data_IF_824370960410
#
_entry.id   IF_824370960410
#
_cell.length_a   1.000
_cell.length_b   1.000
_cell.length_c   1.000
_cell.angle_alpha   90.00
_cell.angle_beta   90.00
_cell.angle_gamma   90.00
#
_symmetry.space_group_name_H-M   'P 1'
#
loop_
_entity.id
_entity.type
_entity.pdbx_description
1 polymer ?
#
# COMPACT_ATOMS: atom_id res chain seq x y z
N UNK A 1 -5.56 -41.73 64.08
CA UNK A 1 -5.23 -42.02 62.61
C UNK A 1 -5.40 -41.46 61.62
N UNK A 2 -5.98 -40.40 61.16
CA UNK A 2 -6.06 -39.84 59.91
C UNK A 2 -4.84 -38.60 59.89
N UNK A 3 -4.24 -38.36 60.75
CA UNK A 3 -3.35 -37.04 60.27
C UNK A 3 -2.17 -37.30 59.71
N UNK A 4 -1.47 -38.82 59.33
CA UNK A 4 -0.68 -39.53 58.27
C UNK A 4 -1.21 -40.08 57.24
N UNK A 5 -2.21 -40.01 57.03
CA UNK A 5 -3.02 -40.37 55.64
C UNK A 5 -2.85 -38.87 54.92
N UNK A 6 -3.41 -37.92 55.73
CA UNK A 6 -3.37 -36.29 55.15
C UNK A 6 -2.17 -35.85 54.53
N UNK A 7 -1.17 -35.96 55.21
CA UNK A 7 0.39 -35.71 55.03
C UNK A 7 0.88 -36.58 53.96
N UNK A 8 0.51 -37.65 53.79
CA UNK A 8 1.10 -38.47 52.82
C UNK A 8 0.21 -38.31 51.28
N UNK A 9 -0.92 -37.78 51.17
CA UNK A 9 -1.77 -37.14 50.15
C UNK A 9 -0.94 -36.36 49.49
N UNK A 10 -0.61 -35.04 50.38
CA UNK A 10 -0.07 -33.75 49.80
C UNK A 10 1.06 -34.03 49.61
N UNK A 11 2.04 -34.44 50.23
CA UNK A 11 3.53 -34.94 49.69
C UNK A 11 3.50 -35.66 48.03
N UNK A 12 2.40 -36.41 47.92
CA UNK A 12 1.95 -37.50 46.59
C UNK A 12 1.73 -36.16 45.74
N UNK A 13 0.84 -35.41 45.48
CA UNK A 13 0.33 -34.34 44.93
C UNK A 13 1.58 -33.14 44.29
N UNK A 14 2.46 -33.10 45.32
CA UNK A 14 3.53 -32.03 45.24
C UNK A 14 4.40 -33.03 44.04
N UNK A 15 4.47 -34.44 43.88
CA UNK A 15 5.26 -34.54 42.90
C UNK A 15 5.12 -34.84 41.38
N UNK A 16 3.51 -34.27 41.59
CA UNK A 16 2.84 -34.76 39.90
C UNK A 16 3.17 -33.49 39.23
N UNK A 17 3.78 -31.84 39.85
CA UNK A 17 3.53 -31.05 39.32
C UNK A 17 5.14 -30.37 38.23
N UNK A 18 5.74 -31.60 37.47
CA UNK A 18 6.73 -31.85 37.16
C UNK A 18 6.38 -31.90 35.10
N UNK A 19 5.95 -30.17 34.76
CA UNK A 19 5.52 -29.61 33.43
C UNK A 19 6.75 -29.82 32.84
N UNK A 20 6.75 -30.55 31.75
CA UNK A 20 8.20 -30.37 31.01
C UNK A 20 8.51 -29.22 30.40
N UNK A 21 8.89 -27.74 30.86
CA UNK A 21 9.41 -26.66 29.84
C UNK A 21 9.97 -27.33 28.72
N UNK A 22 9.45 -27.27 27.60
CA UNK A 22 10.37 -27.26 25.92
C UNK A 22 10.55 -25.67 26.39
N UNK A 23 12.21 -25.36 26.46
CA UNK A 23 13.13 -24.42 26.28
C UNK A 23 13.59 -24.24 24.52
N UNK A 24 13.05 -23.42 23.51
CA UNK A 24 13.56 -23.62 22.36
C UNK A 24 15.57 -23.42 22.62
N UNK A 25 16.46 -24.54 22.49
CA UNK A 25 17.68 -24.43 22.69
C UNK A 25 18.51 -23.71 21.66
N UNK A 26 17.48 -23.74 19.86
CA UNK A 26 18.45 -23.25 18.86
C UNK A 26 17.19 -23.16 17.99
N UNK A 27 17.88 -22.28 17.23
CA UNK A 27 17.03 -21.97 15.88
C UNK A 27 18.22 -21.80 14.40
N UNK A 28 17.94 -22.73 14.10
CA UNK A 28 18.63 -22.83 12.76
C UNK A 28 17.78 -22.20 11.64
N UNK A 29 18.31 -21.11 11.04
CA UNK A 29 17.62 -20.58 9.86
C UNK A 29 18.48 -20.96 8.31
N UNK A 30 17.99 -21.59 7.44
CA UNK A 30 18.55 -21.21 6.23
C UNK A 30 18.06 -20.66 5.16
N UNK A 31 18.39 -19.70 4.41
CA UNK A 31 18.16 -19.33 3.09
C UNK A 31 18.22 -20.15 1.89
N UNK A 32 17.03 -20.76 1.59
CA UNK A 32 16.71 -21.99 0.23
C UNK A 32 16.30 -20.55 -0.98
N UNK A 33 17.66 -20.51 -1.85
CA UNK A 33 17.20 -20.14 -2.92
C UNK A 33 16.38 -20.45 -4.11
N UNK A 34 14.97 -19.67 -4.61
CA UNK A 34 14.39 -19.99 -5.51
C UNK A 34 15.08 -19.41 -6.59
N UNK A 35 15.27 -20.53 -7.43
CA UNK A 35 15.99 -20.33 -8.59
C UNK A 35 15.70 -21.71 -9.69
N UNK A 36 16.42 -21.27 -10.70
CA UNK A 36 15.75 -22.37 -11.97
C UNK A 36 16.11 -24.05 -12.03
N UNK A 37 17.08 -23.74 -10.50
CA UNK A 37 17.50 -25.24 -10.20
C UNK A 37 16.24 -26.56 -9.36
N UNK A 38 15.13 -25.60 -9.34
CA UNK A 38 13.84 -26.24 -8.78
C UNK A 38 12.80 -26.04 -10.29
N UNK A 39 12.75 -25.33 -11.35
CA UNK A 39 11.80 -25.54 -12.31
C UNK A 39 12.39 -26.93 -12.93
N UNK A 40 13.32 -27.56 -12.62
CA UNK A 40 14.24 -28.54 -13.63
C UNK A 40 13.13 -30.01 -13.35
N UNK A 41 12.58 -29.98 -12.09
CA UNK A 41 11.84 -31.34 -11.86
C UNK A 41 10.74 -30.82 -11.56
N UNK A 42 9.64 -30.29 -12.01
CA UNK A 42 8.24 -29.65 -11.48
C UNK A 42 7.39 -30.95 -11.08
N UNK A 43 7.26 -30.47 -9.92
CA UNK A 43 5.73 -31.65 -9.62
C UNK A 43 4.55 -32.21 -10.72
N UNK A 44 4.38 -32.89 -11.49
CA UNK A 44 3.35 -33.05 -12.28
C UNK A 44 1.97 -33.44 -11.79
N UNK A 45 1.61 -33.77 -10.92
CA UNK A 45 0.58 -34.13 -9.47
C UNK A 45 0.22 -32.43 -9.31
N UNK A 46 1.19 -31.85 -9.14
CA UNK A 46 1.03 -30.47 -8.74
C UNK A 46 0.82 -29.65 -9.83
N UNK A 47 1.15 -29.76 -10.82
CA UNK A 47 1.29 -29.33 -12.07
C UNK A 47 -0.53 -29.34 -13.07
N UNK A 48 -0.80 -30.63 -12.28
CA UNK A 48 -2.36 -31.18 -13.01
C UNK A 48 -3.21 -30.41 -12.00
N UNK A 49 -2.93 -30.36 -10.71
CA UNK A 49 -3.83 -29.91 -9.65
C UNK A 49 -4.15 -28.49 -9.95
N UNK A 50 -3.25 -27.62 -10.73
CA UNK A 50 -3.00 -26.51 -10.84
C UNK A 50 -3.54 -25.82 -12.48
N UNK A 51 -3.68 -26.58 -13.10
CA UNK A 51 -3.68 -26.56 -14.28
C UNK A 51 -5.39 -25.89 -14.49
N UNK A 52 -6.48 -26.50 -14.12
CA UNK A 52 -7.76 -25.84 -14.27
C UNK A 52 -7.82 -24.15 -13.55
N UNK A 53 -6.91 -23.96 -12.34
CA UNK A 53 -6.82 -23.02 -11.94
C UNK A 53 -6.23 -22.02 -12.48
N UNK A 54 -5.19 -22.39 -13.03
CA UNK A 54 -4.95 -21.45 -14.18
C UNK A 54 -5.01 -20.82 -15.12
N UNK A 55 -5.93 -21.86 -16.06
CA UNK A 55 -6.83 -21.34 -17.02
C UNK A 55 -7.76 -20.21 -16.89
N UNK A 56 -8.66 -20.22 -15.68
CA UNK A 56 -9.30 -19.57 -14.98
C UNK A 56 -8.99 -18.16 -14.98
N UNK A 57 -7.49 -18.46 -14.46
CA UNK A 57 -6.80 -16.77 -13.96
C UNK A 57 -6.66 -16.75 -15.56
N UNK A 58 -5.41 -17.16 -15.94
CA UNK A 58 -5.31 -16.22 -17.42
C UNK A 58 -6.21 -16.44 -18.22
N UNK A 59 -7.46 -16.74 -18.45
CA UNK A 59 -8.59 -15.89 -19.28
C UNK A 59 -8.49 -14.80 -18.83
N UNK A 60 -8.87 -14.19 -17.60
CA UNK A 60 -9.10 -12.75 -16.93
C UNK A 60 -7.96 -12.04 -16.42
N UNK A 61 -6.43 -12.72 -16.58
CA UNK A 61 -5.44 -11.58 -16.50
C UNK A 61 -4.91 -11.30 -17.46
N UNK A 62 -5.06 -12.08 -18.47
CA UNK A 62 -4.36 -11.58 -20.05
C UNK A 62 -4.98 -10.57 -20.47
N UNK A 63 -6.67 -10.11 -20.18
CA UNK A 63 -7.21 -8.63 -21.10
C UNK A 63 -6.43 -7.43 -21.29
N UNK A 64 -5.87 -7.09 -21.99
CA UNK A 64 -5.48 -5.77 -22.37
C UNK A 64 -6.44 -4.76 -22.16
N UNK A 65 -5.70 -3.75 -21.14
CA UNK A 65 -6.68 -1.91 -20.89
C UNK A 65 -6.57 -1.43 -21.10
N UNK A 66 -4.92 -1.10 -21.70
CA UNK A 66 -4.57 -0.23 -22.46
C UNK A 66 -3.38 -0.56 -22.79
N UNK A 67 -2.52 0.57 -23.17
CA UNK A 67 -1.42 0.80 -23.59
C UNK A 67 -0.20 1.69 -22.83
N UNK A 68 0.94 1.62 -22.01
CA UNK A 68 1.60 2.36 -21.16
C UNK A 68 2.75 2.76 -22.45
N UNK A 69 2.55 3.94 -22.26
CA UNK A 69 3.64 4.85 -23.65
C UNK A 69 5.03 4.86 -23.24
N UNK A 70 5.59 4.82 -22.32
CA UNK A 70 7.09 4.71 -20.88
C UNK A 70 6.74 3.19 -19.56
N UNK A 71 8.13 2.71 -19.60
CA UNK A 71 8.20 2.23 -18.53
C UNK A 71 7.98 3.22 -17.24
N UNK A 72 7.14 3.02 -15.91
CA UNK A 72 7.14 3.29 -14.48
C UNK A 72 7.48 2.51 -13.16
N UNK A 73 8.47 3.03 -13.29
CA UNK A 73 8.84 2.26 -12.17
C UNK A 73 8.24 3.16 -10.49
N UNK A 74 8.65 2.84 -9.32
CA UNK A 74 8.44 3.52 -8.29
C UNK A 74 9.27 3.57 -7.51
N UNK A 75 9.94 4.54 -6.63
CA UNK A 75 10.79 4.87 -6.03
C UNK A 75 10.54 6.00 -5.23
N UNK A 76 11.69 6.31 -4.10
CA UNK A 76 11.25 7.76 -3.43
C UNK A 76 12.42 8.33 -3.52
N UNK A 77 12.08 9.78 -3.84
CA UNK A 77 10.94 10.63 -3.07
C UNK A 77 9.58 10.86 -3.44
N UNK A 78 9.94 10.91 -4.91
CA UNK A 78 8.84 10.84 -5.95
C UNK A 78 9.08 10.02 -7.03
N UNK A 79 8.04 9.01 -7.72
CA UNK A 79 8.28 8.19 -8.90
C UNK A 79 7.35 8.41 -9.78
N UNK A 80 6.81 7.85 -11.04
CA UNK A 80 6.12 8.37 -12.11
C UNK A 80 4.73 7.55 -12.01
N UNK A 81 5.15 6.17 -11.44
CA UNK A 81 4.17 5.48 -11.08
C UNK A 81 3.55 5.34 -9.92
N UNK A 82 3.91 6.03 -8.44
CA UNK A 82 3.51 6.24 -7.26
C UNK A 82 2.55 8.21 -7.80
N UNK A 83 3.50 9.06 -8.36
CA UNK A 83 2.29 9.94 -8.87
C UNK A 83 1.48 9.79 -9.90
N UNK A 84 1.51 8.96 -10.85
CA UNK A 84 -0.17 8.70 -11.43
C UNK A 84 -1.02 7.98 -10.59
N UNK A 85 -0.49 7.00 -9.30
CA UNK A 85 -1.43 6.24 -8.93
C UNK A 85 -2.12 7.10 -7.86
N UNK A 86 -1.51 8.12 -7.29
CA UNK A 86 -1.85 9.23 -6.54
C UNK A 86 -3.18 10.52 -7.33
N UNK A 87 -2.43 10.35 -8.58
CA UNK A 87 -3.50 11.42 -9.11
C UNK A 87 -5.04 10.50 -9.36
N UNK A 88 -4.52 9.08 -9.78
CA UNK A 88 -5.80 8.28 -9.62
C UNK A 88 -6.82 8.66 -8.56
N UNK A 89 -6.13 8.10 -7.11
CA UNK A 89 -6.82 8.58 -5.98
C UNK A 89 -7.56 9.87 -5.53
N UNK A 90 -6.77 10.87 -5.73
CA UNK A 90 -7.15 12.38 -5.94
C UNK A 90 -8.18 12.39 -6.71
N UNK A 91 -8.39 11.96 -8.27
CA UNK A 91 -9.29 12.24 -8.94
C UNK A 91 -10.72 11.13 -8.48
N UNK A 92 -10.61 10.22 -8.00
CA UNK A 92 -11.48 9.19 -7.57
C UNK A 92 -12.26 9.71 -6.80
N UNK A 93 -12.08 10.69 -5.48
CA UNK A 93 -12.41 11.07 -4.49
C UNK A 93 -13.68 11.94 -5.01
N UNK A 94 -14.16 12.21 -6.61
CA UNK A 94 -15.00 12.97 -7.11
C UNK A 94 -16.47 12.15 -6.79
N UNK A 95 -16.30 10.88 -6.96
CA UNK A 95 -16.92 9.89 -6.28
C UNK A 95 -18.21 10.21 -5.18
N UNK A 96 -16.90 10.80 -4.16
CA UNK A 96 -17.74 10.99 -3.12
C UNK A 96 -18.06 12.64 -2.90
N UNK A 97 -16.83 13.75 -3.15
CA UNK A 97 -17.00 14.54 -3.18
C UNK A 97 -17.66 15.94 -4.10
N UNK A 98 -18.25 14.97 -5.07
CA UNK A 98 -18.55 15.86 -6.39
C UNK A 98 -17.08 16.60 -7.39
N UNK A 99 -16.45 16.57 -6.95
CA UNK A 99 -14.68 17.37 -7.36
C UNK A 99 -14.05 16.53 -6.79
N UNK A 100 -12.62 16.45 -7.47
CA UNK A 100 -11.15 16.10 -7.17
C UNK A 100 -10.66 16.43 -5.83
N UNK A 101 -10.59 15.32 -4.76
CA UNK A 101 -9.72 15.75 -3.23
C UNK A 101 -8.94 17.06 -3.83
N UNK A 102 -8.48 17.62 -2.43
CA UNK A 102 -7.42 18.55 -2.72
C UNK A 102 -6.00 17.63 -2.74
N UNK A 103 -5.75 16.97 -2.13
CA UNK A 103 -4.47 16.06 -1.79
C UNK A 103 -4.49 14.56 -2.37
N UNK A 104 -3.97 13.58 -3.29
CA UNK A 104 -4.06 12.58 -3.50
C UNK A 104 -2.77 11.86 -2.53
N UNK A 105 -2.97 10.57 -2.45
CA UNK A 105 -1.90 9.87 -1.30
C UNK A 105 -1.61 8.22 -1.56
N UNK A 106 -0.63 7.71 -1.98
CA UNK A 106 -0.68 6.74 -1.48
C UNK A 106 0.90 6.34 -1.63
N UNK A 107 1.32 4.71 -0.88
CA UNK A 107 2.36 4.79 0.14
C UNK A 107 3.14 4.08 -1.28
N UNK A 108 4.22 4.02 -1.50
CA UNK A 108 5.29 3.55 -2.29
C UNK A 108 5.95 2.05 -2.50
N UNK A 109 5.41 1.71 -0.87
CA UNK A 109 5.78 0.21 -0.04
C UNK A 109 4.43 -0.60 -1.09
N UNK A 110 2.87 0.01 -0.92
CA UNK A 110 2.28 -0.88 -1.50
C UNK A 110 2.26 -0.85 -3.05
N UNK A 111 2.77 -0.06 -3.66
CA UNK A 111 3.55 -0.85 -5.36
C UNK A 111 4.57 -1.98 -5.51
N UNK A 112 4.24 -2.64 -5.99
CA UNK A 112 5.16 -3.62 -5.98
C UNK A 112 5.62 -4.06 -7.30
N UNK A 113 5.21 -3.87 -8.25
CA UNK A 113 6.11 -3.52 -9.57
C UNK A 113 6.28 -2.80 -10.55
N UNK A 114 6.82 -2.97 -11.71
CA UNK A 114 7.09 -1.83 -12.91
C UNK A 114 6.14 -1.83 -13.33
N UNK A 115 5.45 -0.86 -14.02
CA UNK A 115 4.54 -0.96 -15.28
C UNK A 115 4.95 -0.68 -16.56
N UNK A 116 5.30 -1.67 -16.73
CA UNK A 116 6.49 -1.80 -18.06
C UNK A 116 5.62 -0.66 -19.38
N UNK A 117 6.26 -0.75 -20.59
CA UNK A 117 6.22 0.28 -21.55
C UNK A 117 5.12 -1.43 -22.53
N UNK A 118 3.91 -1.00 -23.42
CA UNK A 118 3.69 -1.64 -24.04
C UNK A 118 2.30 -1.94 -23.44
N UNK A 119 1.73 -3.21 -23.64
CA UNK A 119 0.11 -3.48 -23.48
C UNK A 119 0.18 -3.69 -21.74
N UNK A 120 -1.04 -2.88 -21.29
CA UNK A 120 -1.15 -2.79 -20.03
C UNK A 120 -2.72 -3.89 -19.34
N UNK A 121 -1.88 -4.96 -18.96
CA UNK A 121 -3.37 -5.83 -18.85
C UNK A 121 -3.63 -5.94 -16.95
N UNK A 122 -4.56 -6.78 -17.23
CA UNK A 122 -5.23 -6.95 -16.14
C UNK A 122 -4.31 -7.27 -14.97
N UNK A 123 -3.19 -8.53 -15.06
CA UNK A 123 -2.24 -9.14 -14.56
C UNK A 123 -1.50 -8.00 -14.20
N UNK A 124 -0.78 -7.02 -15.07
CA UNK A 124 0.20 -6.39 -14.77
C UNK A 124 -0.28 -5.45 -13.58
N UNK A 125 -1.57 -4.98 -13.37
CA UNK A 125 -2.38 -4.23 -12.52
C UNK A 125 -2.18 -5.05 -11.29
N UNK A 126 -2.67 -6.05 -10.93
CA UNK A 126 -2.80 -7.16 -10.18
C UNK A 126 -0.91 -6.95 -9.20
N UNK A 127 -0.69 -7.43 -10.38
CA UNK A 127 1.04 -7.33 -9.57
C UNK A 127 1.47 -6.23 -9.34
N UNK A 128 1.45 -4.84 -10.05
CA UNK A 128 1.85 -3.53 -9.50
C UNK A 128 0.78 -3.34 -8.01
N UNK A 129 -0.31 -3.12 -7.81
CA UNK A 129 -1.30 -3.39 -6.77
C UNK A 129 -1.96 -4.57 -5.98
N UNK A 130 -1.10 -5.58 -5.26
CA UNK A 130 -1.64 -6.92 -5.18
C UNK A 130 -2.66 -6.70 -4.09
N UNK A 131 -2.45 -5.81 -3.21
CA UNK A 131 -3.59 -5.43 -1.82
C UNK A 131 -4.84 -5.13 -2.38
N UNK A 132 -5.43 -5.78 -1.18
CA UNK A 132 -7.55 -5.31 -1.46
C UNK A 132 -7.67 -3.87 -1.04
N UNK A 133 -6.70 -2.85 -0.74
CA UNK A 133 -6.66 -1.70 -0.48
C UNK A 133 -7.66 -1.00 -1.31
N UNK A 134 -8.87 -0.64 -0.34
CA UNK A 134 -10.16 0.73 -1.09
C UNK A 134 -9.82 1.88 -0.79
N UNK A 135 -10.26 2.90 -1.51
CA UNK A 135 -10.43 4.52 -1.31
C UNK A 135 -10.90 4.69 -0.29
N UNK A 136 -10.43 5.72 0.32
CA UNK A 136 -10.90 6.27 1.61
C UNK A 136 -10.51 7.81 1.00
N UNK A 137 -12.15 8.81 1.24
CA UNK A 137 -11.85 10.41 1.38
C UNK A 137 -11.98 10.88 2.42
N UNK A 138 -10.65 11.30 3.25
CA UNK A 138 -10.42 11.67 4.47
C UNK A 138 -10.57 13.38 4.27
N UNK A 139 -11.34 14.14 5.31
CA UNK A 139 -11.35 15.61 5.95
C UNK A 139 -10.82 15.92 6.72
N UNK A 140 -9.49 16.71 6.72
CA UNK A 140 -8.02 16.95 7.90
C UNK A 140 -8.50 18.24 7.77
N UNK A 141 -8.36 18.65 9.17
CA UNK A 141 -7.39 20.39 9.46
C UNK A 141 -6.29 20.89 8.84
N UNK A 142 -5.49 21.62 8.59
CA UNK A 142 -4.70 22.24 8.04
C UNK A 142 -3.64 21.82 8.83
N UNK A 143 -3.58 21.74 10.16
CA UNK A 143 -2.74 21.39 11.35
C UNK A 143 -2.18 19.83 11.13
N UNK A 144 -3.39 19.05 10.63
CA UNK A 144 -3.55 17.55 10.63
C UNK A 144 -2.56 17.53 9.11
N UNK A 145 -3.14 18.48 8.60
CA UNK A 145 -2.73 17.56 6.84
C UNK A 145 -0.65 18.32 7.25
N UNK A 146 -0.13 19.29 7.60
CA UNK A 146 0.82 19.27 8.02
C UNK A 146 1.59 18.64 8.66
N UNK A 147 1.28 18.10 9.73
CA UNK A 147 1.67 17.04 10.39
C UNK A 147 1.99 15.43 9.63
N UNK A 148 0.89 15.48 8.50
CA UNK A 148 0.71 14.64 7.59
C UNK A 148 1.73 14.47 6.95
N UNK A 149 2.11 15.68 5.96
CA UNK A 149 3.64 16.15 5.17
C UNK A 149 4.50 16.10 6.21
N UNK A 150 4.69 16.10 7.26
CA UNK A 150 5.73 15.66 7.90
C UNK A 150 5.92 13.92 8.20
N UNK A 151 4.71 13.42 8.62
CA UNK A 151 5.13 12.08 8.71
C UNK A 151 5.45 11.62 7.02
N UNK A 152 4.82 12.11 5.80
CA UNK A 152 5.65 11.53 4.75
C UNK A 152 7.04 12.19 4.54
N UNK A 153 7.64 13.03 5.04
CA UNK A 153 9.01 13.58 4.87
C UNK A 153 9.74 12.40 6.15
N UNK A 154 9.45 12.11 6.87
CA UNK A 154 10.31 11.34 7.65
C UNK A 154 10.64 10.05 7.08
N UNK A 155 9.48 9.49 6.30
CA UNK A 155 9.85 8.10 5.08
C UNK A 155 10.89 8.68 3.87
N UNK A 156 10.98 9.77 3.87
CA UNK A 156 11.82 10.15 2.39
C UNK A 156 10.83 10.21 1.43
N UNK A 157 9.46 10.58 1.67
CA UNK A 157 8.36 11.02 0.25
C UNK A 157 7.49 9.56 0.37
N UNK A 158 6.75 10.04 -0.53
CA UNK A 158 5.45 9.17 -0.82
C UNK A 158 4.92 9.35 -2.28
N UNK A 159 3.96 8.91 -2.84
CA UNK A 159 3.01 9.39 -4.05
C UNK A 159 2.07 10.18 -3.94
N UNK A 160 2.36 11.25 -4.00
CA UNK A 160 1.12 12.53 -3.78
C UNK A 160 0.90 12.72 -5.10
N UNK A 161 -0.41 13.60 -4.73
CA UNK A 161 -0.88 14.61 -6.12
C UNK A 161 -1.67 15.29 -5.39
N UNK A 162 -1.34 16.91 -6.34
CA UNK A 162 -2.15 18.11 -5.67
C UNK A 162 -0.91 18.76 -4.44
N UNK A 163 -0.03 18.27 -4.42
CA UNK A 163 0.62 18.19 -3.01
C UNK A 163 2.50 18.79 -3.49
N UNK A 164 2.69 19.78 -3.16
CA UNK A 164 4.49 19.56 -3.25
C UNK A 164 4.68 19.57 -2.23
N UNK A 165 6.04 19.26 -1.59
CA UNK A 165 6.80 18.67 -0.54
C UNK A 165 8.31 18.86 -0.49
N UNK A 166 8.79 20.12 0.67
CA UNK A 166 10.37 19.82 0.40
C UNK A 166 10.89 19.48 1.41
N UNK A 167 11.70 18.30 1.25
CA UNK A 167 12.21 17.87 2.69
C UNK A 167 13.48 17.88 2.66
N UNK A 168 13.96 17.43 4.21
CA UNK A 168 15.34 17.57 4.54
C UNK A 168 15.92 16.11 4.11
N UNK A 169 17.35 16.12 3.65
CA UNK A 169 17.90 14.99 3.38
C UNK A 169 17.66 13.90 4.61
N UNK A 170 17.65 14.38 6.06
CA UNK A 170 17.01 13.58 7.08
C UNK A 170 15.75 13.76 7.41
N UNK A 171 14.66 13.87 6.48
CA UNK A 171 13.63 13.48 6.36
C UNK A 171 12.71 14.27 7.41
N UNK A 172 13.20 15.88 7.49
CA UNK A 172 12.00 16.71 8.10
C UNK A 172 11.50 17.39 6.94
N UNK A 173 10.09 17.91 7.55
CA UNK A 173 9.52 18.54 6.29
C UNK A 173 10.14 19.90 6.10
N UNK A 174 10.35 20.38 5.11
CA UNK A 174 11.15 22.17 5.23
C UNK A 174 9.81 23.26 4.39
N UNK A 175 9.11 22.73 3.07
CA UNK A 175 8.12 23.53 3.01
C UNK A 175 6.86 22.48 2.31
N UNK A 176 5.54 22.89 2.66
CA UNK A 176 4.02 21.91 2.07
C UNK A 176 3.64 23.19 1.67
N UNK A 177 3.08 22.95 0.34
CA UNK A 177 2.22 23.68 -0.66
C UNK A 177 0.80 22.89 -0.78
N UNK A 178 -0.18 22.69 -1.03
CA UNK A 178 -1.50 22.42 -1.62
C UNK A 178 -2.12 23.31 -2.64
N UNK A 179 -2.34 23.07 -3.81
CA UNK A 179 -2.24 23.90 -5.11
C UNK A 179 -1.60 25.00 -4.90
N UNK A 180 -0.10 24.57 -4.92
CA UNK A 180 0.80 26.01 -4.90
C UNK A 180 0.88 26.97 -4.05
N UNK A 181 -0.23 26.46 -2.86
CA UNK A 181 -0.41 28.03 -1.71
C UNK A 181 0.36 26.94 -0.96
N UNK A 182 1.70 27.91 0.17
CA UNK A 182 1.27 27.41 1.32
C UNK A 182 0.37 26.49 2.31
N UNK A 183 0.23 25.66 3.00
CA UNK A 183 -0.73 24.99 3.87
C UNK A 183 -0.82 25.83 4.91
N UNK A 184 -2.29 25.97 4.82
CA UNK A 184 -2.93 26.91 5.94
C UNK A 184 -3.41 26.37 6.90
N UNK A 185 -3.37 25.97 8.61
CA UNK A 185 -3.48 25.68 9.40
C UNK A 185 -4.79 25.70 9.78
N UNK A 186 -5.18 27.69 9.40
CA UNK A 186 -7.00 27.57 9.53
C UNK A 186 -7.91 27.30 8.53
N UNK A 187 -7.56 26.08 7.67
CA UNK A 187 -8.48 25.83 6.66
C UNK A 187 -8.64 24.27 7.20
N UNK A 188 -9.50 23.21 6.41
CA UNK A 188 -9.80 21.99 6.25
C UNK A 188 -9.52 21.68 4.61
N UNK A 189 -8.64 20.69 4.71
CA UNK A 189 -8.72 19.89 2.88
C UNK A 189 -9.20 18.79 3.25
N UNK A 190 -9.49 18.17 2.09
CA UNK A 190 -9.54 16.80 1.29
C UNK A 190 -8.28 15.82 0.87
N UNK A 191 -8.35 14.65 1.41
CA UNK A 191 -7.32 13.90 1.03
C UNK A 191 -7.82 12.37 0.26
N UNK A 192 -7.68 12.40 -0.85
CA UNK A 192 -7.66 10.55 -1.27
C UNK A 192 -7.20 9.68 -1.48
N UNK A 193 -6.83 9.01 -0.25
CA UNK A 193 -5.87 7.70 -0.09
C UNK A 193 -6.60 6.45 -0.22
N UNK A 194 -5.72 5.42 0.52
CA UNK A 194 -6.31 4.23 0.91
C UNK A 194 -6.64 3.99 2.19
N UNK A 195 -7.31 2.82 2.83
CA UNK A 195 -7.67 2.40 3.67
C UNK A 195 -7.04 2.28 4.73
N UNK A 196 -5.47 1.51 4.08
CA UNK A 196 -4.64 0.83 4.86
C UNK A 196 -3.80 2.30 5.50
N UNK A 197 -3.63 3.36 4.86
CA UNK A 197 -3.19 4.28 5.21
C UNK A 197 -4.10 5.54 6.51
N UNK A 198 -5.32 5.16 5.67
CA UNK A 198 -6.43 5.74 6.07
C UNK A 198 -6.72 5.39 7.86
N UNK A 199 -5.87 4.26 8.02
CA UNK A 199 -6.08 3.94 9.41
C UNK A 199 -4.52 3.99 10.26
N UNK A 200 -3.71 4.94 9.45
CA UNK A 200 -2.69 5.11 10.44
C UNK A 200 -1.62 4.57 10.27
N UNK A 201 -1.53 3.66 9.18
CA UNK A 201 -0.40 2.80 9.17
C UNK A 201 0.83 3.40 8.09
N UNK A 202 1.80 2.57 8.33
CA UNK A 202 2.57 3.10 7.42
C UNK A 202 3.87 4.64 8.37
N UNK A 203 2.97 4.76 9.41
CA UNK A 203 3.36 6.00 9.91
C UNK A 203 2.30 7.47 9.81
N UNK A 204 0.97 7.03 8.56
CA UNK A 204 0.69 8.04 8.76
C UNK A 204 -0.99 8.66 9.54
N UNK A 205 -0.09 8.48 10.91
CA UNK A 205 -0.90 8.94 12.10
C UNK A 205 -1.89 10.24 12.50
N UNK A 206 -1.19 10.99 11.15
CA UNK A 206 -2.12 12.08 11.11
C UNK A 206 -3.80 11.77 10.51
N UNK A 207 -3.60 11.11 9.70
CA UNK A 207 -5.20 10.47 8.88
C UNK A 207 -6.04 10.09 10.01
N UNK A 208 -5.82 9.59 11.23
CA UNK A 208 -6.67 8.49 12.23
C UNK A 208 -7.35 9.85 12.48
N UNK A 209 -6.62 11.12 12.65
CA UNK A 209 -7.71 12.47 13.23
C UNK A 209 -8.45 13.47 12.04
N UNK A 210 -8.87 12.89 11.08
CA UNK A 210 -10.18 13.22 10.63
C UNK A 210 -11.13 14.05 10.63
N UNK A 211 -11.66 14.95 10.72
CA UNK A 211 -12.98 15.32 10.99
C UNK A 211 -14.12 14.37 10.15
N UNK A 212 -13.96 13.81 9.16
CA UNK A 212 -14.55 12.70 8.41
C UNK A 212 -14.04 11.67 7.53
N UNK A 213 -14.92 10.87 7.28
CA UNK A 213 -14.10 9.78 6.48
C UNK A 213 -15.07 8.87 6.10
N UNK A 214 -14.78 9.37 4.22
CA UNK A 214 -15.63 7.88 3.69
C UNK A 214 -15.35 6.65 2.49
N UNK A 215 -15.03 5.85 2.85
CA UNK A 215 -14.68 4.85 2.38
C UNK A 215 -15.59 3.83 0.79
N UNK A 216 -16.00 4.73 -0.02
CA UNK A 216 -17.38 3.94 -0.79
C UNK A 216 -17.26 2.80 -1.23
N UNK A 217 -17.97 1.61 -1.00
CA UNK A 217 -18.25 0.25 -1.36
C UNK A 217 -17.57 0.04 -2.46
N UNK A 218 -16.32 -0.85 -3.06
CA UNK A 218 -16.61 -1.48 -4.44
C UNK A 218 -15.00 -0.56 -5.28
N UNK A 219 -14.99 0.65 -4.32
CA UNK A 219 -14.00 1.52 -4.82
C UNK A 219 -12.44 1.08 -4.63
N UNK A 220 -12.18 -0.13 -4.85
CA UNK A 220 -11.07 -0.69 -5.20
C UNK A 220 -9.85 0.11 -5.73
N UNK A 221 -8.78 0.20 -4.91
CA UNK A 221 -7.84 1.01 -5.67
C UNK A 221 -7.18 0.00 -7.43
N UNK A 222 -7.09 -0.79 -7.35
CA UNK A 222 -7.08 -2.09 -8.66
C UNK A 222 -8.27 -1.54 -9.50
N UNK A 223 -9.59 -1.92 -9.13
CA UNK A 223 -10.78 -1.28 -10.11
C UNK A 223 -10.48 0.29 -10.68
N UNK A 224 -10.04 1.03 -9.39
CA UNK A 224 -10.16 2.24 -9.84
C UNK A 224 -8.87 2.81 -10.63
N UNK A 225 -7.72 2.01 -10.57
CA UNK A 225 -6.89 2.25 -11.57
C UNK A 225 -7.02 1.71 -12.97
N UNK A 226 -7.78 0.32 -12.79
CA UNK A 226 -8.27 -0.26 -14.27
C UNK A 226 -9.10 0.78 -14.85
N UNK A 227 -10.43 1.78 -13.97
CA UNK A 227 -11.35 2.26 -14.80
C UNK A 227 -10.02 3.22 -15.55
N UNK A 228 -9.34 4.18 -14.69
CA UNK A 228 -8.58 5.11 -14.99
C UNK A 228 -7.71 4.69 -16.61
N UNK A 229 -7.23 3.37 -16.77
CA UNK A 229 -6.95 3.18 -17.66
C UNK A 229 -7.11 2.99 -19.15
N UNK A 230 -8.77 2.11 -18.77
CA UNK A 230 -9.67 2.06 -20.16
C UNK A 230 -10.24 3.57 -19.85
N UNK A 231 -10.58 4.40 -19.62
CA UNK A 231 -11.14 5.94 -19.89
C UNK A 231 -10.06 6.21 -20.68
N UNK A 232 -9.05 6.39 -20.22
CA UNK A 232 -7.63 7.23 -21.24
C UNK A 232 -7.46 6.34 -22.58
N UNK A 233 -7.67 4.99 -22.81
CA UNK A 233 -7.51 3.98 -23.82
C UNK A 233 -8.78 4.41 -24.50
N UNK A 234 -10.25 4.80 -24.23
CA UNK A 234 -11.34 5.00 -25.01
C UNK A 234 -10.86 6.50 -25.56
N UNK A 235 -10.02 7.42 -24.51
CA UNK A 235 -9.87 8.89 -25.08
C UNK A 235 -9.06 8.48 -26.30
N UNK A 236 -8.38 7.57 -26.13
CA UNK A 236 -6.96 7.48 -27.32
C UNK A 236 -5.71 7.57 -26.74
N UNK A 237 -5.68 7.44 -25.79
CA UNK A 237 -4.48 8.47 -24.92
C UNK A 237 -3.72 7.04 -23.97
N UNK A 238 -2.25 6.82 -24.25
CA UNK A 238 -1.32 6.33 -24.01
C UNK A 238 -1.27 6.52 -22.36
N UNK A 239 -0.96 5.80 -21.42
CA UNK A 239 -0.60 5.64 -19.71
C UNK A 239 0.64 6.15 -20.00
N UNK A 240 1.11 7.60 -19.56
CA UNK A 240 2.22 7.78 -19.15
C UNK A 240 2.15 8.86 -17.91
N UNK A 241 2.96 9.01 -17.00
CA UNK A 241 3.47 9.69 -15.78
C UNK A 241 5.44 10.07 -15.82
N UNK A 242 5.58 11.03 -15.08
CA UNK A 242 6.80 11.20 -15.04
C UNK A 242 7.20 12.18 -13.44
N UNK A 243 8.12 12.19 -12.78
CA UNK A 243 8.57 13.08 -11.93
C UNK A 243 8.71 14.45 -12.22
N UNK A 244 7.67 15.35 -11.25
CA UNK A 244 7.15 16.57 -11.78
C UNK A 244 7.83 17.50 -10.78
N UNK A 245 8.27 17.43 -9.82
CA UNK A 245 9.00 17.98 -8.11
C UNK A 245 8.16 17.62 -7.21
N UNK A 246 6.87 17.09 -7.05
CA UNK A 246 5.83 17.24 -6.25
C UNK A 246 6.53 16.96 -4.97
N UNK A 247 8.47 16.12 -4.56
CA UNK A 247 8.34 15.72 -3.62
C UNK A 247 10.17 16.05 -3.88
N UNK A 248 10.28 17.21 -3.37
CA UNK A 248 12.10 17.31 -3.66
C UNK A 248 13.01 17.60 -2.12
N UNK A 249 13.95 17.01 -2.41
CA UNK A 249 15.09 16.43 -1.16
C UNK A 249 15.87 17.96 -1.01
N UNK A 250 16.26 18.39 -0.04
CA UNK A 250 17.10 19.63 0.14
C UNK A 250 18.70 19.20 0.75
N UNK A 251 19.49 19.29 0.50
CA UNK A 251 20.79 19.07 1.21
C UNK A 251 21.06 19.95 2.18
#
# INVERSE_FOLDING_TARGET
MGWLWSLSLVALVLLASCHTRYAVTEVEARRVAMDTAWDARPCEEALALLAPYKAGVDSVMGEVKGVAAVSMDRFRPESPLSNLIADVLRQAAASVLGRPADVGLVNVGGIRNVLTAGNITTQNIYEILPFENSLCVLTLSGADLKELCANIAARGGEGVSGLNLVISADGRLLEARVGGQPVDEGRTYTVGTIDFLAEGNDGMQALTRASQRQCPEGATLRGLFMDYVERQTAAGRKIEARVEGRVVVKQ
#
